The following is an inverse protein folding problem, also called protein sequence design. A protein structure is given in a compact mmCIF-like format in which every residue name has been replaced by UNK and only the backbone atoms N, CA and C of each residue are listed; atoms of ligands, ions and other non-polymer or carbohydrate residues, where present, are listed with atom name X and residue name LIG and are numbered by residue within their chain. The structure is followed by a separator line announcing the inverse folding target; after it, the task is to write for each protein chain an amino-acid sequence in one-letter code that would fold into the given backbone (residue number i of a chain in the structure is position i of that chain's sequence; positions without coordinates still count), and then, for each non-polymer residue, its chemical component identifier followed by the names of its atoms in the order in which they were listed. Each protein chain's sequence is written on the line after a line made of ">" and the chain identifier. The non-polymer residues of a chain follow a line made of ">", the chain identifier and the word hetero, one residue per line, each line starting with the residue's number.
data_IF_599655671819
#
_entry.id   IF_599655671819
#
_cell.length_a   1.000
_cell.length_b   1.000
_cell.length_c   1.000
_cell.angle_alpha   90.00
_cell.angle_beta   90.00
_cell.angle_gamma   90.00
#
_symmetry.space_group_name_H-M   'P 1'
#
loop_
_entity.id
_entity.type
_entity.pdbx_description
1 polymer ?
#
# COMPACT_ATOMS: atom_id res chain seq x y z
N UNK A 1 1.39 16.49 6.47
CA UNK A 1 -0.15 14.78 6.28
C UNK A 1 0.01 14.68 5.04
N UNK A 2 0.71 13.27 4.49
CA UNK A 2 0.60 13.00 3.09
C UNK A 2 -0.89 12.94 2.87
N UNK A 3 -1.61 13.25 1.39
CA UNK A 3 -2.53 12.70 1.82
C UNK A 3 -2.68 11.47 0.70
N UNK A 4 -3.68 10.37 2.05
CA UNK A 4 -2.85 9.28 0.53
C UNK A 4 -4.82 8.87 1.13
N UNK A 5 -4.97 7.58 -0.14
CA UNK A 5 -6.27 6.87 -0.21
C UNK A 5 -6.12 6.01 -0.01
N UNK A 6 -6.75 4.78 1.22
CA UNK A 6 -6.42 3.57 0.68
C UNK A 6 -7.46 3.10 -0.18
N UNK A 7 -7.58 2.40 -1.04
CA UNK A 7 -8.47 1.95 -2.01
C UNK A 7 -9.08 0.28 -1.87
N UNK A 8 -10.04 -0.03 -1.82
CA UNK A 8 -10.51 -1.13 -1.49
C UNK A 8 -10.01 -2.34 -2.60
N UNK A 9 -10.07 -3.34 -2.73
CA UNK A 9 -9.64 -3.97 -3.86
C UNK A 9 -10.72 -4.45 -4.94
N UNK A 10 -11.75 -3.91 -5.01
CA UNK A 10 -12.69 -3.69 -5.73
C UNK A 10 -12.41 -2.28 -6.48
N UNK A 11 -12.25 -1.01 -5.90
CA UNK A 11 -11.48 -0.04 -6.15
C UNK A 11 -10.49 0.32 -7.42
N UNK A 12 -9.21 -0.54 -6.95
CA UNK A 12 -8.27 -0.83 -7.64
C UNK A 12 -8.47 -1.09 -9.28
N UNK A 13 -9.41 -1.60 -9.61
CA UNK A 13 -9.88 -1.89 -11.28
C UNK A 13 -10.35 -0.49 -11.84
N UNK A 14 -10.45 0.52 -11.17
CA UNK A 14 -10.49 1.59 -11.81
C UNK A 14 -9.33 2.49 -11.54
N UNK A 15 -8.17 2.27 -10.68
CA UNK A 15 -7.26 2.59 -11.26
C UNK A 15 -6.43 1.97 -12.02
N UNK A 16 -5.35 3.21 -12.74
CA UNK A 16 -4.57 3.24 -14.05
C UNK A 16 -3.13 2.55 -13.11
N UNK A 17 -2.72 3.18 -11.80
CA UNK A 17 -1.34 2.94 -11.41
C UNK A 17 -2.06 2.90 -9.35
N UNK A 18 -1.64 2.25 -9.00
CA UNK A 18 -1.88 1.70 -7.49
C UNK A 18 -0.85 1.58 -7.01
N UNK A 19 -0.80 1.05 -5.80
CA UNK A 19 0.65 0.47 -4.75
C UNK A 19 -0.07 -0.74 -3.71
N UNK A 20 0.41 -1.99 -3.88
CA UNK A 20 -0.14 -2.31 -2.63
C UNK A 20 1.01 -2.56 -1.39
N UNK A 21 1.20 -2.48 -0.30
CA UNK A 21 1.80 -2.54 0.78
C UNK A 21 1.77 -3.87 1.25
N UNK A 22 2.73 -5.22 1.21
CA UNK A 22 2.49 -6.32 2.24
C UNK A 22 3.58 -6.61 2.87
N UNK A 23 2.72 -7.28 4.40
CA UNK A 23 3.66 -7.62 5.17
C UNK A 23 4.19 -9.01 4.65
N UNK A 24 5.52 -8.75 5.45
CA UNK A 24 6.29 -10.22 5.07
C UNK A 24 6.64 -10.55 6.49
N UNK A 25 7.10 -11.63 6.53
CA UNK A 25 7.73 -12.13 7.99
C UNK A 25 6.20 -12.59 9.19
N UNK A 26 5.16 -12.67 9.14
CA UNK A 26 4.02 -12.64 9.97
C UNK A 26 3.68 -14.14 9.52
N UNK A 27 3.05 -14.48 10.06
CA UNK A 27 2.17 -15.71 10.11
C UNK A 27 1.14 -15.89 9.38
N UNK A 28 -0.05 -14.74 9.44
CA UNK A 28 -0.62 -14.44 8.65
C UNK A 28 -0.49 -12.71 8.04
N UNK A 29 0.23 -12.63 5.98
CA UNK A 29 0.54 -11.84 5.86
C UNK A 29 -0.84 -10.76 4.87
N UNK A 30 -0.89 -9.22 5.44
CA UNK A 30 -1.16 -8.56 5.21
C UNK A 30 -0.89 -7.90 3.91
N UNK A 31 -2.11 -7.94 3.08
CA UNK A 31 -1.94 -6.70 1.45
C UNK A 31 -2.79 -5.27 1.56
N UNK A 32 -2.87 -4.35 1.57
CA UNK A 32 -3.12 -3.06 1.54
C UNK A 32 -2.94 -2.46 0.43
N UNK A 33 -4.11 -1.87 -0.25
CA UNK A 33 -3.83 -1.21 -1.49
C UNK A 33 -4.09 0.35 -1.37
N UNK A 34 -3.05 1.28 -1.96
CA UNK A 34 -3.22 2.93 -1.87
C UNK A 34 -2.85 3.39 -3.26
N UNK A 35 -3.60 4.28 -3.16
CA UNK A 35 -3.01 5.13 -4.42
C UNK A 35 -2.09 6.20 -3.61
N UNK A 36 -1.05 6.98 -4.08
CA UNK A 36 -0.25 8.39 -3.97
C UNK A 36 0.68 8.19 -5.53
N UNK A 37 1.86 9.69 -4.92
CA UNK A 37 2.34 10.03 -5.42
C UNK A 37 3.71 9.14 -5.18
N UNK A 38 4.66 8.94 -6.11
CA UNK A 38 5.95 8.52 -6.27
C UNK A 38 6.76 8.82 -5.09
N UNK A 39 6.65 10.67 -4.99
CA UNK A 39 7.53 11.39 -3.91
C UNK A 39 7.11 10.95 -2.40
N UNK A 40 5.84 10.72 -2.24
CA UNK A 40 5.22 10.69 -0.98
C UNK A 40 4.89 8.83 -0.82
N UNK A 41 6.13 8.10 -1.52
CA UNK A 41 5.67 6.49 -1.78
C UNK A 41 5.58 5.90 -0.08
N UNK A 42 7.12 6.25 0.02
CA UNK A 42 7.50 5.82 1.27
C UNK A 42 6.94 5.73 2.54
N UNK A 43 7.11 7.74 2.42
CA UNK A 43 6.05 8.08 3.49
C UNK A 43 4.31 7.24 4.23
N UNK A 44 3.94 7.54 2.71
CA UNK A 44 2.53 7.00 2.61
C UNK A 44 2.29 5.97 3.34
N UNK A 45 3.78 4.85 2.77
CA UNK A 45 3.65 3.24 2.70
C UNK A 45 3.84 3.22 4.14
N UNK A 46 4.33 3.79 5.01
CA UNK A 46 5.07 3.43 6.45
C UNK A 46 4.10 3.86 7.78
N UNK A 47 3.20 5.00 7.00
CA UNK A 47 2.36 5.15 7.87
C UNK A 47 0.94 5.21 7.71
N UNK A 48 0.40 4.05 6.48
CA UNK A 48 -0.23 2.96 6.13
C UNK A 48 -0.29 1.89 7.15
N UNK A 49 1.25 1.67 7.51
CA UNK A 49 1.57 0.18 7.80
C UNK A 49 1.71 0.01 9.47
N UNK A 50 1.81 1.71 9.81
CA UNK A 50 1.70 1.74 11.81
C UNK A 50 0.43 2.21 11.93
N UNK A 51 -0.46 2.76 11.11
CA UNK A 51 -1.91 3.22 11.30
C UNK A 51 -2.90 1.67 11.38
N UNK A 52 -2.39 0.84 10.46
CA UNK A 52 -3.18 -0.63 9.53
C UNK A 52 -2.24 -1.81 10.20
N UNK A 53 -1.41 -1.52 10.48
CA UNK A 53 -0.85 -3.25 10.46
C UNK A 53 0.13 -3.09 12.01
N UNK A 54 -0.39 -2.46 12.86
CA UNK A 54 0.76 -2.59 13.78
C UNK A 54 1.23 -3.73 14.37
N UNK A 55 2.68 -3.98 14.46
CA UNK A 55 3.20 -5.01 14.54
C UNK A 55 4.20 -5.61 13.09
N UNK A 56 3.70 -5.18 12.16
CA UNK A 56 4.74 -5.85 11.08
C UNK A 56 5.83 -5.30 11.34
N UNK A 57 6.25 -7.04 11.36
CA UNK A 57 8.13 -6.32 11.70
C UNK A 57 8.80 -5.43 10.09
N UNK A 58 8.53 -6.63 8.95
CA UNK A 58 8.84 -6.68 7.64
C UNK A 58 8.03 -6.34 6.43
N UNK A 59 7.93 -5.45 5.92
CA UNK A 59 7.24 -5.39 5.04
C UNK A 59 7.78 -4.61 3.55
N UNK A 60 6.65 -4.82 2.05
CA UNK A 60 6.93 -4.33 1.26
C UNK A 60 6.18 -3.23 0.18
N UNK A 61 6.76 -2.63 -0.75
CA UNK A 61 5.66 -2.30 -1.41
C UNK A 61 5.45 -2.45 -2.85
N UNK A 62 4.63 -2.79 -3.34
CA UNK A 62 4.87 -3.25 -4.86
C UNK A 62 3.89 -2.57 -5.54
N UNK A 63 4.47 -1.26 -6.85
CA UNK A 63 4.08 -0.42 -7.53
C UNK A 63 3.19 -1.90 -8.65
N UNK A 64 1.98 -1.30 -8.51
CA UNK A 64 0.62 -2.00 -9.86
C UNK A 64 0.70 -0.68 -10.62
N UNK A 65 0.90 -1.19 -12.01
CA UNK A 65 0.18 -0.40 -13.39
C UNK A 65 -0.29 -0.77 -14.15
N UNK A 66 -1.35 -0.71 -14.42
CA UNK A 66 -1.85 -1.37 -15.41
C UNK A 66 -1.34 -1.01 -16.95
N UNK A 67 -0.01 -1.55 -17.34
CA UNK A 67 0.60 -1.83 -18.97
C UNK A 67 -0.53 -2.43 -19.47
N UNK A 68 -1.12 -1.14 -20.60
CA UNK A 68 -2.12 -1.59 -21.23
C UNK A 68 -1.79 -3.00 -21.91
#
# INVERSE_FOLDING_TARGET
>A
MADYQLVERHAIEHHNEYYEVRTTGTDEPRSLFFTTNEENLETVAADIVAAELPGAKDWTVIPHRKDS
#
